data_IF_783957214297
#
_entry.id   IF_783957214297
#
_cell.length_a   1.000
_cell.length_b   1.000
_cell.length_c   1.000
_cell.angle_alpha   90.00
_cell.angle_beta   90.00
_cell.angle_gamma   90.00
#
_symmetry.space_group_name_H-M   'P 1'
#
loop_
_entity.id
_entity.type
_entity.pdbx_description
1 polymer ?
#
# COMPACT_ATOMS: atom_id res chain seq x y z
N UNK A 1 -1.53 15.32 82.71
CA UNK A 1 -0.31 14.42 82.50
C UNK A 1 -0.10 14.92 81.17
N UNK A 2 0.49 15.16 80.24
CA UNK A 2 0.29 15.57 78.55
C UNK A 2 1.44 14.72 78.22
N UNK A 3 0.78 13.68 77.10
CA UNK A 3 1.35 12.44 76.67
C UNK A 3 2.65 12.88 75.47
N UNK A 4 3.44 12.02 75.31
CA UNK A 4 4.55 12.20 74.45
C UNK A 4 3.50 11.93 72.73
N UNK A 5 4.25 12.65 72.26
CA UNK A 5 4.16 12.65 70.81
C UNK A 5 5.89 12.48 70.36
N UNK A 6 6.39 11.87 69.22
CA UNK A 6 6.71 11.69 68.06
C UNK A 6 8.18 10.66 67.42
N UNK A 7 8.19 10.59 66.48
CA UNK A 7 8.94 9.35 65.69
C UNK A 7 8.78 7.92 65.36
N UNK A 8 7.66 8.42 64.53
CA UNK A 8 6.98 6.87 63.48
C UNK A 8 6.45 7.36 62.40
N UNK A 9 6.47 8.50 61.50
CA UNK A 9 6.16 8.95 60.45
C UNK A 9 6.70 9.39 59.31
N UNK A 10 8.40 8.71 59.24
CA UNK A 10 8.97 9.90 58.56
C UNK A 10 9.71 8.56 57.53
N UNK A 11 9.63 7.20 57.56
CA UNK A 11 10.21 5.86 56.63
C UNK A 11 9.30 5.57 55.87
N UNK A 12 7.78 5.79 55.37
CA UNK A 12 7.29 5.37 54.60
C UNK A 12 6.90 6.18 53.12
N UNK A 13 7.08 7.47 53.24
CA UNK A 13 6.87 8.37 52.53
C UNK A 13 7.73 8.97 51.48
N UNK A 14 9.57 7.94 52.11
CA UNK A 14 10.44 8.70 51.21
C UNK A 14 10.91 7.33 50.33
N UNK A 15 10.03 6.86 50.30
CA UNK A 15 9.79 4.87 49.47
C UNK A 15 9.40 5.04 48.37
N UNK A 16 8.18 6.10 48.06
CA UNK A 16 7.52 6.08 47.10
C UNK A 16 8.12 7.43 46.15
N UNK A 17 8.97 8.33 46.23
CA UNK A 17 9.57 9.28 45.67
C UNK A 17 11.06 8.96 44.04
N UNK A 18 11.47 7.50 44.68
CA UNK A 18 12.24 7.08 43.10
C UNK A 18 11.34 6.58 42.13
N UNK A 19 10.53 7.65 41.98
CA UNK A 19 9.85 7.94 40.62
C UNK A 19 11.18 8.39 39.68
N UNK A 20 12.44 7.03 39.08
CA UNK A 20 13.00 7.94 37.90
C UNK A 20 12.34 8.03 36.55
N UNK A 21 12.08 9.25 36.59
CA UNK A 21 11.76 9.92 35.45
C UNK A 21 12.03 10.30 34.20
N UNK A 22 12.47 8.55 33.59
CA UNK A 22 12.45 8.78 32.22
C UNK A 22 11.26 9.31 31.33
N UNK A 23 11.57 10.45 30.88
CA UNK A 23 9.98 11.23 30.21
C UNK A 23 10.67 10.48 28.76
N UNK A 24 10.33 9.50 28.56
CA UNK A 24 10.36 8.75 27.40
C UNK A 24 9.72 9.63 25.91
N UNK A 25 10.82 10.17 25.11
CA UNK A 25 10.41 11.11 24.04
C UNK A 25 9.69 10.48 22.58
N UNK A 26 8.56 9.91 23.07
CA UNK A 26 7.72 9.24 22.30
C UNK A 26 7.79 9.70 20.92
N UNK A 27 7.89 10.82 20.33
CA UNK A 27 8.19 11.51 18.93
C UNK A 27 9.92 11.12 18.24
N UNK A 28 10.86 10.79 19.02
CA UNK A 28 12.18 10.41 19.02
C UNK A 28 12.05 9.11 19.06
N UNK A 29 11.55 8.63 19.24
CA UNK A 29 11.60 6.93 19.69
C UNK A 29 10.56 6.50 18.50
N UNK A 30 9.51 6.83 18.41
CA UNK A 30 8.74 6.60 16.87
C UNK A 30 9.93 6.87 15.58
N UNK A 31 10.35 8.27 15.85
CA UNK A 31 11.13 8.05 14.60
C UNK A 31 12.92 7.65 14.47
N UNK A 32 13.10 7.17 15.29
CA UNK A 32 14.18 6.11 15.34
C UNK A 32 14.14 4.74 15.09
N UNK A 33 12.57 4.16 15.60
CA UNK A 33 12.03 2.99 14.59
C UNK A 33 11.95 3.09 13.34
N UNK A 34 10.99 4.57 12.90
CA UNK A 34 10.83 4.35 11.82
C UNK A 34 11.95 4.30 10.39
N UNK A 35 13.22 4.47 10.84
CA UNK A 35 14.81 4.89 10.50
C UNK A 35 15.41 3.40 10.70
N UNK A 36 15.04 2.32 11.65
CA UNK A 36 15.90 1.09 12.02
C UNK A 36 14.67 0.23 10.96
N UNK A 37 13.66 0.53 10.50
CA UNK A 37 12.77 -0.18 9.51
C UNK A 37 12.92 0.24 8.01
N UNK A 38 13.48 1.75 7.71
CA UNK A 38 14.00 2.06 6.67
C UNK A 38 15.32 0.98 6.17
N UNK A 39 15.96 0.83 7.09
CA UNK A 39 17.64 0.66 7.03
C UNK A 39 17.50 -1.06 6.88
N UNK A 40 16.71 -1.82 7.73
CA UNK A 40 16.65 -3.06 7.52
C UNK A 40 16.09 -3.44 5.96
N UNK A 41 14.67 -2.49 6.00
CA UNK A 41 14.28 -3.22 4.16
C UNK A 41 15.05 -2.50 3.15
N UNK A 42 16.29 -1.69 3.28
CA UNK A 42 17.35 -1.61 2.24
C UNK A 42 17.99 -2.31 2.32
N UNK A 43 18.34 -3.08 3.49
CA UNK A 43 19.47 -4.19 3.14
C UNK A 43 18.68 -5.77 2.75
N UNK A 44 17.50 -5.77 3.19
CA UNK A 44 16.48 -6.87 3.36
C UNK A 44 16.05 -6.80 1.24
N UNK A 45 15.67 -5.64 0.90
CA UNK A 45 15.28 -5.34 -0.69
C UNK A 45 16.41 -5.40 -1.27
N UNK A 46 17.75 -5.43 -1.28
CA UNK A 46 18.92 -5.29 -1.75
C UNK A 46 19.30 -7.00 -2.12
N UNK A 47 18.66 -7.88 -1.05
CA UNK A 47 19.33 -8.93 -0.86
C UNK A 47 18.61 -10.14 -1.72
N UNK A 48 17.11 -9.41 -1.80
CA UNK A 48 16.15 -9.95 -2.49
C UNK A 48 16.41 -10.25 -4.25
N UNK A 49 17.08 -8.95 -4.53
CA UNK A 49 17.36 -8.86 -5.82
C UNK A 49 18.78 -9.45 -6.03
N UNK A 50 20.07 -9.78 -5.03
CA UNK A 50 21.20 -9.32 -5.49
C UNK A 50 21.72 -10.87 -5.47
N UNK A 51 20.82 -11.92 -5.32
CA UNK A 51 20.76 -13.45 -5.03
C UNK A 51 21.80 -13.66 -3.77
N UNK A 52 22.00 -12.48 -3.35
CA UNK A 52 22.62 -12.97 -1.84
C UNK A 52 21.69 -13.86 -0.76
N UNK A 53 22.57 -14.53 -0.08
CA UNK A 53 21.45 -15.33 1.06
C UNK A 53 20.82 -14.87 1.96
N UNK A 54 19.26 -14.85 1.99
CA UNK A 54 19.04 -14.22 3.34
C UNK A 54 18.60 -15.29 4.52
N UNK A 55 18.92 -15.14 5.69
CA UNK A 55 19.14 -16.08 6.57
C UNK A 55 17.78 -15.83 7.21
N UNK A 56 17.81 -17.44 7.97
CA UNK A 56 16.16 -17.34 8.77
C UNK A 56 16.08 -16.33 9.46
N UNK A 57 17.38 -15.74 10.31
CA UNK A 57 17.11 -14.79 11.04
C UNK A 57 16.55 -13.75 10.64
N UNK A 58 17.02 -13.28 9.83
CA UNK A 58 16.43 -12.38 8.57
C UNK A 58 14.97 -12.65 8.23
N UNK A 59 14.45 -13.82 7.62
CA UNK A 59 13.20 -13.81 7.52
C UNK A 59 12.11 -13.94 8.81
N UNK A 60 12.65 -14.21 9.70
CA UNK A 60 12.00 -13.94 11.47
C UNK A 60 12.00 -12.60 11.14
N UNK A 61 12.71 -11.93 11.41
CA UNK A 61 12.71 -10.12 11.60
C UNK A 61 12.15 -9.71 10.66
N UNK A 62 12.02 -10.05 9.16
CA UNK A 62 10.89 -9.22 8.39
C UNK A 62 9.43 -9.26 8.63
N UNK A 63 8.95 -10.45 8.84
CA UNK A 63 7.86 -11.42 9.62
C UNK A 63 7.54 -10.61 10.81
N UNK A 64 8.14 -9.89 11.73
CA UNK A 64 8.04 -9.31 13.00
C UNK A 64 7.61 -7.82 12.57
N UNK A 65 8.88 -7.35 12.11
CA UNK A 65 8.60 -5.97 11.26
C UNK A 65 7.40 -5.39 10.33
N UNK A 66 7.19 -6.56 9.51
CA UNK A 66 6.02 -6.18 8.80
C UNK A 66 4.69 -5.58 9.66
N UNK A 67 4.01 -6.16 10.45
CA UNK A 67 3.59 -6.11 11.67
C UNK A 67 3.05 -4.44 11.52
N UNK A 68 4.45 -3.35 11.22
CA UNK A 68 4.24 -2.14 11.65
C UNK A 68 4.12 -1.77 10.26
N UNK A 69 3.39 -0.53 10.01
CA UNK A 69 3.37 0.36 8.84
C UNK A 69 4.61 0.99 8.32
N UNK A 70 5.40 1.34 9.20
CA UNK A 70 6.38 2.50 8.22
C UNK A 70 7.48 0.97 7.34
N UNK A 71 7.70 -0.17 7.73
CA UNK A 71 7.94 -1.35 7.65
C UNK A 71 7.43 -1.65 6.07
N UNK A 72 6.23 -1.75 6.38
CA UNK A 72 5.38 -2.03 5.23
C UNK A 72 5.92 -0.85 3.70
N UNK A 73 5.66 0.32 3.91
CA UNK A 73 5.95 1.69 2.88
C UNK A 73 7.15 1.55 2.89
N UNK A 74 8.33 1.45 3.69
CA UNK A 74 9.72 1.32 3.22
C UNK A 74 10.33 0.00 1.92
N UNK A 75 9.34 -1.37 2.39
CA UNK A 75 9.42 -2.19 1.73
C UNK A 75 8.93 -1.80 0.60
N UNK A 76 7.69 -1.29 0.43
CA UNK A 76 7.08 -0.97 -1.16
C UNK A 76 7.72 -0.10 -1.73
N UNK A 77 8.48 1.21 -1.33
CA UNK A 77 9.12 2.05 -1.94
C UNK A 77 10.27 1.11 -2.31
N UNK A 78 11.20 0.44 -1.37
CA UNK A 78 11.94 0.14 -2.55
C UNK A 78 12.30 -0.55 -3.55
N UNK A 79 11.10 -1.32 -3.13
CA UNK A 79 10.59 -2.38 -4.55
C UNK A 79 10.49 -1.68 -5.94
N UNK A 80 9.39 -0.60 -5.49
CA UNK A 80 8.84 0.15 -6.18
C UNK A 80 9.99 0.69 -7.37
N UNK A 81 11.23 1.12 -6.60
CA UNK A 81 12.80 1.66 -6.99
C UNK A 81 13.42 0.92 -7.62
N UNK A 82 13.14 -0.84 -7.64
CA UNK A 82 13.32 -1.68 -8.04
C UNK A 82 12.98 -1.78 -9.84
N UNK A 83 12.28 -1.01 -10.33
CA UNK A 83 10.76 -1.28 -11.14
C UNK A 83 11.99 -0.70 -12.61
N UNK A 84 12.87 0.02 -12.69
CA UNK A 84 13.55 1.14 -13.35
C UNK A 84 14.75 -0.58 -14.24
N UNK A 85 15.73 -0.89 -13.53
CA UNK A 85 16.43 -1.53 -13.15
C UNK A 85 16.04 -3.24 -13.63
N UNK A 86 14.71 -3.73 -12.86
CA UNK A 86 15.24 -5.44 -12.62
C UNK A 86 13.44 -5.65 -13.03
N UNK A 87 13.22 -5.38 -14.08
CA UNK A 87 11.44 -5.66 -14.64
C UNK A 87 11.22 -7.36 -14.87
N UNK A 88 12.32 -7.58 -15.52
CA UNK A 88 12.43 -9.54 -15.43
C UNK A 88 13.31 -10.17 -14.79
N UNK A 89 13.17 -11.34 -13.80
CA UNK A 89 14.00 -11.46 -12.94
C UNK A 89 14.43 -12.94 -12.81
N UNK A 90 15.40 -13.53 -12.49
CA UNK A 90 15.81 -14.64 -12.06
C UNK A 90 14.47 -15.97 -11.13
N UNK A 91 14.70 -16.59 -11.44
CA UNK A 91 13.81 -17.46 -10.86
C UNK A 91 13.78 -17.37 -9.37
N UNK A 92 15.04 -17.41 -8.74
CA UNK A 92 15.10 -17.36 -7.47
C UNK A 92 14.67 -15.94 -6.88
N UNK A 93 15.10 -14.75 -7.51
CA UNK A 93 14.57 -13.90 -7.32
C UNK A 93 12.88 -13.49 -7.54
N UNK A 94 12.39 -13.80 -8.75
CA UNK A 94 10.85 -14.13 -8.45
C UNK A 94 10.26 -14.83 -7.44
N UNK A 95 10.47 -16.01 -7.14
CA UNK A 95 10.04 -16.56 -5.72
C UNK A 95 9.97 -15.99 -4.35
N UNK A 96 11.40 -14.95 -4.44
CA UNK A 96 11.36 -14.23 -3.17
C UNK A 96 10.49 -13.22 -3.20
N UNK A 97 9.95 -12.89 -4.13
CA UNK A 97 9.00 -11.39 -4.47
C UNK A 97 7.78 -11.97 -4.19
N UNK A 98 7.55 -13.03 -5.00
CA UNK A 98 6.41 -13.90 -4.23
C UNK A 98 5.95 -14.08 -2.98
N UNK A 99 7.07 -14.44 -2.14
CA UNK A 99 7.35 -14.70 -0.60
C UNK A 99 6.99 -13.63 0.00
N UNK A 100 7.85 -12.63 -0.43
CA UNK A 100 7.99 -11.19 0.96
C UNK A 100 6.35 -10.39 0.60
N UNK A 101 6.13 -10.57 -0.96
CA UNK A 101 4.89 -9.53 -1.52
C UNK A 101 3.63 -9.93 -0.50
N UNK A 102 3.62 -11.71 -0.56
CA UNK A 102 2.66 -12.45 0.02
C UNK A 102 2.41 -11.87 1.64
N UNK A 103 3.32 -11.83 2.38
CA UNK A 103 3.67 -11.60 3.49
C UNK A 103 3.15 -9.90 3.97
N UNK A 104 3.89 -9.18 2.91
CA UNK A 104 3.09 -7.74 3.05
C UNK A 104 2.18 -7.75 3.38
N UNK A 105 1.40 -7.92 1.97
CA UNK A 105 0.01 -8.01 1.66
C UNK A 105 -0.67 -8.44 2.59
N UNK A 106 -0.39 -9.76 3.04
CA UNK A 106 -1.25 -10.13 4.43
C UNK A 106 -0.81 -9.18 5.53
N UNK A 107 -0.11 -8.96 5.61
CA UNK A 107 0.17 -7.73 6.67
C UNK A 107 -0.95 -6.41 6.41
N UNK A 108 -0.89 -5.58 5.37
CA UNK A 108 -1.70 -4.62 4.98
C UNK A 108 -2.68 -4.95 5.03
N UNK A 109 -3.58 -6.33 4.62
CA UNK A 109 -4.88 -6.30 4.65
C UNK A 109 -5.62 -6.77 6.38
N UNK A 110 -4.62 -6.89 7.21
CA UNK A 110 -4.57 -6.78 8.46
C UNK A 110 -4.53 -5.76 9.41
N UNK A 111 -3.95 -4.54 9.05
CA UNK A 111 -3.62 -3.38 9.64
C UNK A 111 -4.60 -2.86 8.03
N UNK A 112 -5.18 -2.88 7.89
CA UNK A 112 -6.10 -1.73 6.93
C UNK A 112 -4.75 -0.72 6.21
N UNK A 113 -3.86 -1.26 6.06
CA UNK A 113 -2.74 -0.65 5.16
C UNK A 113 -2.84 -0.58 3.74
N UNK A 114 -3.51 -0.16 3.11
CA UNK A 114 -3.89 -0.09 1.68
C UNK A 114 -2.14 0.89 0.91
N UNK A 115 -2.05 1.91 0.96
CA UNK A 115 -0.88 2.56 0.15
C UNK A 115 0.10 2.12 0.21
N UNK A 116 1.06 0.96 0.62
CA UNK A 116 1.91 -0.16 0.39
C UNK A 116 0.84 -1.07 -0.61
N UNK A 117 -0.09 -1.74 0.03
CA UNK A 117 -0.54 -2.60 -0.71
C UNK A 117 -0.88 -2.38 -2.63
N UNK A 118 -1.34 -0.96 -2.74
CA UNK A 118 -1.58 -0.57 -3.60
C UNK A 118 -0.26 -0.10 -4.71
N UNK A 119 1.12 0.37 -3.96
CA UNK A 119 2.34 -0.06 -4.46
C UNK A 119 2.37 -1.38 -5.00
N UNK A 120 2.20 -2.45 -4.53
CA UNK A 120 2.78 -3.66 -4.38
C UNK A 120 1.67 -4.19 -5.88
N UNK A 121 0.63 -4.28 -5.41
CA UNK A 121 -0.07 -4.57 -6.68
C UNK A 121 0.44 -3.81 -8.66
N UNK A 122 0.38 -2.48 -8.20
CA UNK A 122 1.17 -2.51 -9.61
C UNK A 122 2.69 -3.19 -9.64
N UNK A 123 3.23 -3.35 -9.23
CA UNK A 123 4.12 -4.43 -9.29
C UNK A 123 4.23 -5.75 -9.61
N UNK A 124 3.16 -6.09 -9.20
CA UNK A 124 2.70 -7.85 -9.71
C UNK A 124 2.60 -7.41 -10.94
N UNK A 125 1.84 -6.39 -11.96
CA UNK A 125 1.90 -6.63 -12.90
C UNK A 125 3.58 -6.19 -13.68
N UNK A 126 4.44 -5.82 -13.12
CA UNK A 126 5.83 -5.25 -13.36
C UNK A 126 6.88 -6.51 -13.44
N UNK A 127 7.26 -7.28 -12.26
CA UNK A 127 7.88 -8.03 -12.25
C UNK A 127 7.44 -9.62 -12.95
N UNK A 128 8.08 -9.85 -13.24
CA UNK A 128 8.21 -11.53 -14.20
C UNK A 128 9.45 -12.13 -14.52
N UNK A 129 8.86 -13.52 -14.54
CA UNK A 129 10.12 -14.56 -14.94
C UNK A 129 9.85 -15.26 -16.22
N UNK A 130 10.79 -15.45 -17.01
CA UNK A 130 10.54 -16.35 -17.90
C UNK A 130 10.63 -18.06 -17.73
N UNK A 131 9.69 -18.74 -17.82
CA UNK A 131 10.38 -20.06 -18.22
C UNK A 131 9.94 -20.52 -19.48
N UNK A 132 11.21 -21.41 -19.31
CA UNK A 132 11.48 -22.58 -20.78
C UNK A 132 10.34 -23.88 -20.86
N UNK A 133 9.53 -23.67 -21.28
CA UNK A 133 8.49 -24.83 -21.16
C UNK A 133 8.83 -25.66 -22.69
N UNK A 134 9.31 -26.64 -22.22
CA UNK A 134 10.16 -27.33 -23.55
C UNK A 134 11.48 -26.68 -24.41
N UNK A 135 11.52 -27.22 -25.24
CA UNK A 135 13.10 -27.25 -26.06
C UNK A 135 12.52 -25.54 -26.95
N UNK A 136 11.66 -24.94 -27.25
CA UNK A 136 11.16 -23.64 -27.97
C UNK A 136 9.90 -22.87 -27.59
N UNK A 137 9.63 -23.19 -26.62
CA UNK A 137 8.76 -21.67 -25.78
C UNK A 137 8.84 -21.43 -24.75
N UNK A 138 9.49 -19.97 -24.56
CA UNK A 138 9.70 -19.30 -23.44
C UNK A 138 8.38 -19.08 -23.18
N UNK A 139 7.85 -18.82 -21.85
CA UNK A 139 6.56 -18.21 -21.42
C UNK A 139 6.99 -17.44 -20.43
N UNK A 140 6.38 -16.40 -20.24
CA UNK A 140 6.52 -14.91 -19.30
C UNK A 140 5.47 -14.90 -18.36
N UNK A 141 6.12 -15.20 -17.08
CA UNK A 141 4.80 -15.11 -15.82
C UNK A 141 5.17 -13.82 -15.24
N UNK A 142 3.88 -13.46 -14.93
CA UNK A 142 4.09 -11.88 -13.66
C UNK A 142 3.67 -12.52 -12.36
N UNK A 143 3.85 -11.94 -11.14
CA UNK A 143 3.85 -12.14 -10.11
C UNK A 143 2.46 -12.53 -9.61
N UNK A 144 1.72 -11.43 -10.65
CA UNK A 144 0.20 -11.56 -10.16
C UNK A 144 -0.61 -12.60 -10.23
N UNK A 145 0.01 -13.83 -11.28
CA UNK A 145 -0.58 -15.36 -11.09
C UNK A 145 -0.30 -15.79 -10.01
N UNK A 146 0.35 -15.62 -9.36
CA UNK A 146 0.88 -16.33 -7.96
C UNK A 146 0.51 -15.25 -7.13
N UNK A 147 -0.01 -14.53 -6.55
CA UNK A 147 0.02 -13.60 -5.86
C UNK A 147 -2.14 -13.04 -5.88
N UNK A 148 -2.79 -13.56 -6.76
CA UNK A 148 -3.94 -13.06 -7.17
C UNK A 148 -5.07 -13.74 -6.21
N UNK A 149 -4.38 -14.84 -5.30
CA UNK A 149 -5.34 -15.41 -4.18
C UNK A 149 -5.58 -14.75 -3.01
N UNK A 150 -4.59 -13.86 -2.60
CA UNK A 150 -4.33 -12.77 -1.19
C UNK A 150 -5.73 -12.03 -0.99
N UNK A 151 -6.01 -11.80 0.26
CA UNK A 151 -6.96 -11.72 0.66
C UNK A 151 -7.30 -10.19 0.39
N UNK A 152 -6.56 -9.23 0.33
CA UNK A 152 -6.37 -8.01 -0.13
C UNK A 152 -7.77 -7.49 -0.69
N UNK A 153 -7.22 -8.49 -1.81
CA UNK A 153 -7.72 -8.24 -3.26
C UNK A 153 -9.18 -8.42 -3.02
N UNK A 154 -9.60 -9.14 -1.87
CA UNK A 154 -11.45 -9.24 -2.08
C UNK A 154 -12.16 -8.54 -1.33
N UNK A 155 -11.34 -7.47 -0.72
CA UNK A 155 -11.31 -6.73 0.54
C UNK A 155 -11.86 -5.43 -0.67
N UNK A 156 -13.02 -4.82 -0.88
CA UNK A 156 -13.41 -3.55 -1.13
C UNK A 156 -13.12 -2.18 -0.80
N UNK A 157 -12.57 -2.34 0.46
CA UNK A 157 -11.86 -1.14 1.28
C UNK A 157 -10.65 -1.40 0.64
N UNK A 158 -10.23 -2.17 0.41
CA UNK A 158 -8.58 -1.55 -0.36
C UNK A 158 -9.12 -1.06 -1.78
N UNK A 159 -10.00 -1.86 -2.53
CA UNK A 159 -10.27 -1.19 -3.96
C UNK A 159 -10.81 0.28 -3.89
N UNK A 160 -11.70 0.65 -3.17
CA UNK A 160 -12.09 2.30 -3.15
C UNK A 160 -10.81 3.17 -2.35
N UNK A 161 -10.08 2.81 -1.76
CA UNK A 161 -8.70 3.45 -1.07
C UNK A 161 -7.85 4.04 -2.40
N UNK A 162 -7.50 2.71 -2.75
CA UNK A 162 -6.40 2.69 -3.34
C UNK A 162 -6.89 3.90 -4.82
N UNK A 163 -8.23 3.47 -4.99
CA UNK A 163 -9.07 4.12 -6.48
C UNK A 163 -8.83 5.83 -5.95
N UNK A 164 -9.29 6.13 -4.90
CA UNK A 164 -9.57 7.42 -4.43
C UNK A 164 -8.30 7.98 -4.39
N UNK A 165 -7.24 7.63 -3.66
CA UNK A 165 -5.78 7.83 -3.51
C UNK A 165 -5.25 8.20 -4.61
N UNK A 166 -6.02 7.42 -5.92
CA UNK A 166 -5.26 7.69 -7.77
C UNK A 166 -5.59 8.76 -8.03
N UNK A 167 -6.83 8.93 -7.45
CA UNK A 167 -7.68 10.19 -8.53
C UNK A 167 -7.18 11.60 -8.10
N UNK A 168 -6.64 11.45 -6.74
CA UNK A 168 -6.16 12.81 -5.57
C UNK A 168 -4.99 13.07 -5.98
N UNK A 169 -4.33 11.31 -6.66
CA UNK A 169 -2.71 11.99 -6.96
C UNK A 169 -2.53 12.74 -8.48
N UNK A 170 -3.85 12.24 -9.04
CA UNK A 170 -3.63 12.96 -10.70
C UNK A 170 -3.95 14.18 -10.53
N UNK A 171 -5.19 14.43 -9.84
CA UNK A 171 -5.04 16.29 -9.15
C UNK A 171 -4.40 16.71 -8.60
N UNK A 172 -3.09 17.22 -8.97
CA UNK A 172 -1.90 17.78 -8.71
C UNK A 172 -2.21 19.41 -8.60
N UNK A 173 -3.40 19.33 -9.13
CA UNK A 173 -3.98 21.07 -8.73
C UNK A 173 -4.51 20.99 -7.46
N UNK A 174 -3.74 22.36 -6.53
CA UNK A 174 -4.40 22.15 -5.04
C UNK A 174 -5.70 22.55 -4.96
N UNK A 175 -6.32 21.58 -4.39
CA UNK A 175 -7.68 22.26 -4.41
C UNK A 175 -7.96 23.40 -4.01
N UNK A 176 -8.21 24.50 -5.37
CA UNK A 176 -7.94 25.98 -5.08
C UNK A 176 -8.91 26.31 -3.78
N UNK A 177 -8.71 27.53 -3.15
CA UNK A 177 -9.76 28.05 -1.95
C UNK A 177 -10.90 28.28 -2.91
N UNK A 178 -11.90 28.25 -1.88
CA UNK A 178 -13.30 28.21 -2.76
C UNK A 178 -13.39 29.56 -3.52
N UNK A 179 -12.91 30.19 -2.56
CA UNK A 179 -12.82 32.02 -3.36
C UNK A 179 -12.21 32.26 -4.67
N UNK A 180 -11.20 31.24 -4.84
CA UNK A 180 -10.41 31.53 -6.20
C UNK A 180 -11.41 30.64 -7.42
N UNK A 181 -12.00 29.23 -6.68
CA UNK A 181 -12.76 28.86 -7.53
C UNK A 181 -14.01 29.92 -8.15
N UNK A 182 -15.04 30.72 -7.58
CA UNK A 182 -15.62 31.27 -7.90
C UNK A 182 -15.32 32.54 -8.64
N UNK A 183 -13.83 33.19 -9.20
CA UNK A 183 -13.07 34.10 -9.33
C UNK A 183 -12.59 33.61 -11.19
N UNK A 184 -13.18 32.28 -11.03
CA UNK A 184 -12.44 31.53 -12.24
C UNK A 184 -13.51 31.79 -13.23
N UNK A 185 -13.17 31.80 -14.84
CA UNK A 185 -14.55 32.33 -15.58
C UNK A 185 -15.23 30.65 -15.70
N UNK A 186 -16.50 30.59 -16.64
CA UNK A 186 -17.31 29.41 -16.71
C UNK A 186 -16.71 28.62 -17.36
N UNK A 187 -15.80 28.91 -18.12
CA UNK A 187 -15.20 27.92 -19.05
C UNK A 187 -13.79 27.05 -18.20
N UNK A 188 -13.40 28.12 -17.53
CA UNK A 188 -12.90 26.99 -16.72
C UNK A 188 -12.86 26.46 -15.69
N UNK A 189 -14.05 26.75 -15.51
CA UNK A 189 -14.84 26.05 -13.90
C UNK A 189 -15.28 24.73 -15.03
N UNK A 190 -16.07 24.57 -16.63
CA UNK A 190 -16.34 23.55 -17.21
C UNK A 190 -15.10 22.82 -17.75
N UNK A 191 -14.11 23.13 -17.75
CA UNK A 191 -12.58 22.07 -18.22
C UNK A 191 -11.78 21.69 -16.89
N UNK A 192 -11.98 22.38 -16.10
CA UNK A 192 -11.55 21.39 -14.72
C UNK A 192 -12.35 20.56 -14.35
N UNK A 193 -13.69 20.34 -14.22
CA UNK A 193 -14.79 19.80 -14.14
C UNK A 193 -14.63 18.42 -14.99
N UNK A 194 -14.53 18.72 -16.44
CA UNK A 194 -14.30 17.81 -17.62
C UNK A 194 -13.07 16.79 -17.45
N UNK A 195 -11.75 17.66 -17.24
CA UNK A 195 -10.53 17.17 -16.48
C UNK A 195 -10.44 16.20 -15.34
N UNK A 196 -11.43 16.45 -14.43
CA UNK A 196 -11.60 15.94 -13.00
C UNK A 196 -12.12 14.22 -13.76
N UNK A 197 -13.71 14.42 -14.60
CA UNK A 197 -14.21 13.38 -14.98
C UNK A 197 -13.12 12.53 -16.14
N UNK A 198 -11.97 12.38 -16.86
CA UNK A 198 -11.44 12.07 -17.51
C UNK A 198 -10.64 11.48 -16.78
N UNK A 199 -10.04 11.89 -15.66
CA UNK A 199 -9.28 11.27 -15.08
C UNK A 199 -9.44 10.13 -13.91
N UNK A 200 -10.92 10.50 -13.83
CA UNK A 200 -12.19 9.42 -12.97
C UNK A 200 -12.28 8.69 -14.13
N UNK A 201 -12.52 8.63 -14.97
CA UNK A 201 -12.89 7.56 -15.88
C UNK A 201 -11.53 6.73 -16.13
N UNK A 202 -10.41 7.57 -16.83
CA UNK A 202 -9.05 6.69 -17.61
C UNK A 202 -8.91 5.81 -15.78
N UNK A 203 -8.66 6.27 -14.69
CA UNK A 203 -8.52 5.64 -13.23
C UNK A 203 -9.55 4.35 -12.88
N UNK A 204 -10.77 4.24 -13.40
CA UNK A 204 -11.86 3.14 -13.42
C UNK A 204 -11.52 2.44 -14.54
N UNK A 205 -11.09 2.73 -15.30
CA UNK A 205 -10.64 1.41 -16.27
C UNK A 205 -9.33 0.68 -16.00
N UNK A 206 -8.77 1.48 -15.64
CA UNK A 206 -7.46 0.62 -14.81
C UNK A 206 -7.52 0.08 -13.88
N UNK A 207 -7.96 0.26 -12.80
CA UNK A 207 -8.91 -0.18 -11.84
C UNK A 207 -10.01 -1.59 -12.42
N UNK A 208 -10.49 -1.45 -13.34
CA UNK A 208 -11.36 -2.72 -13.78
C UNK A 208 -10.64 -3.73 -14.49
N UNK A 209 -9.27 -2.92 -15.23
CA UNK A 209 -8.87 -4.38 -15.78
C UNK A 209 -7.74 -4.93 -14.58
N UNK A 210 -7.13 -4.35 -13.42
CA UNK A 210 -6.24 -5.22 -12.29
C UNK A 210 -7.50 -5.77 -11.73
N UNK A 211 -8.47 -5.32 -11.45
CA UNK A 211 -9.78 -6.79 -10.73
C UNK A 211 -9.61 -7.76 -11.44
N UNK A 212 -9.92 -7.36 -12.54
CA UNK A 212 -10.00 -8.46 -12.95
C UNK A 212 -9.02 -9.41 -13.27
N UNK A 213 -8.21 -9.08 -13.65
CA UNK A 213 -6.82 -9.80 -13.95
C UNK A 213 -6.62 -10.43 -12.21
N UNK A 214 -6.24 -9.69 -11.25
CA UNK A 214 -6.65 -10.80 -10.04
C UNK A 214 -8.27 -11.57 -9.38
N UNK A 215 -8.82 -11.49 -10.73
CA UNK A 215 -9.81 -12.68 -10.67
C UNK A 215 -11.14 -12.44 -9.86
N UNK A 216 -11.38 -11.00 -9.50
CA UNK A 216 -12.35 -10.98 -8.65
C UNK A 216 -13.50 -11.28 -10.47
N UNK A 217 -14.97 -11.38 -9.07
CA UNK A 217 -16.28 -11.49 -10.24
C UNK A 217 -16.78 -10.40 -10.72
N UNK A 218 -17.36 -10.78 -11.69
CA UNK A 218 -17.70 -9.89 -12.47
C UNK A 218 -18.62 -8.74 -11.87
N UNK A 219 -19.85 -9.56 -10.78
CA UNK A 219 -20.72 -8.51 -10.25
C UNK A 219 -20.01 -7.55 -9.79
N UNK A 220 -19.20 -8.13 -8.54
CA UNK A 220 -17.96 -7.04 -7.75
C UNK A 220 -17.42 -5.86 -8.59
N UNK A 221 -16.84 -6.43 -10.04
CA UNK A 221 -16.21 -4.78 -10.71
C UNK A 221 -17.57 -4.18 -11.30
N UNK A 222 -18.51 -4.45 -11.32
CA UNK A 222 -19.23 -4.17 -12.20
C UNK A 222 -19.97 -2.71 -10.80
N UNK A 223 -20.41 -3.35 -10.01
CA UNK A 223 -20.75 -2.50 -8.41
C UNK A 223 -19.83 -1.88 -8.39
N UNK A 224 -18.21 -1.78 -8.13
CA UNK A 224 -17.01 -0.85 -8.22
C UNK A 224 -17.34 -0.05 -8.86
N UNK A 225 -17.65 -0.27 -10.47
CA UNK A 225 -17.55 0.80 -11.69
C UNK A 225 -18.80 1.94 -11.45
N UNK A 226 -20.13 0.84 -11.33
CA UNK A 226 -21.19 1.85 -10.90
C UNK A 226 -21.02 2.82 -10.06
N UNK A 227 -20.82 2.13 -8.49
CA UNK A 227 -20.58 3.55 -7.45
C UNK A 227 -19.54 4.38 -7.28
N UNK A 228 -18.14 4.29 -8.16
CA UNK A 228 -17.58 4.96 -8.52
C UNK A 228 -17.94 6.17 -9.54
N UNK A 229 -18.59 5.57 -10.70
CA UNK A 229 -19.27 6.74 -12.00
C UNK A 229 -20.20 7.62 -11.12
N UNK A 230 -20.93 7.24 -10.17
CA UNK A 230 -21.80 7.82 -9.47
C UNK A 230 -21.03 9.09 -9.20
N UNK A 231 -19.82 8.66 -7.99
CA UNK A 231 -19.30 10.11 -7.57
C UNK A 231 -18.51 10.87 -8.31
N UNK A 232 -18.27 9.93 -9.26
CA UNK A 232 -17.84 10.82 -10.73
C UNK A 232 -18.18 11.76 -11.21
N UNK A 233 -19.08 11.68 -11.30
CA UNK A 233 -20.85 12.16 -12.64
C UNK A 233 -20.61 11.92 -13.94
N UNK A 234 -19.80 10.59 -13.91
CA UNK A 234 -19.60 10.19 -15.03
C UNK A 234 -21.24 9.72 -15.79
N UNK A 235 -20.95 10.08 -17.54
CA UNK A 235 -22.34 10.11 -18.52
C UNK A 235 -22.81 8.38 -18.15
N UNK A 236 -23.74 8.11 -19.16
CA UNK A 236 -23.65 7.14 -19.58
C UNK A 236 -23.54 6.35 -20.86
N UNK A 237 -22.35 6.81 -21.62
CA UNK A 237 -21.80 6.69 -22.52
C UNK A 237 -20.35 5.95 -21.84
N UNK A 238 -19.56 6.61 -21.18
CA UNK A 238 -18.67 6.53 -20.31
C UNK A 238 -18.38 5.50 -19.39
N UNK A 239 -20.05 4.89 -19.01
CA UNK A 239 -20.17 3.78 -17.75
C UNK A 239 -20.87 2.73 -18.58
N UNK A 240 -21.42 2.59 -19.77
CA UNK A 240 -21.58 1.67 -21.63
C UNK A 240 -20.21 0.78 -21.78
N UNK A 241 -18.92 1.84 -22.09
CA UNK A 241 -17.95 1.84 -22.20
C UNK A 241 -16.86 1.28 -21.05
N UNK A 242 -16.78 1.54 -19.99
CA UNK A 242 -16.44 0.81 -18.71
C UNK A 242 -16.97 -0.65 -18.38
N UNK A 243 -18.00 -0.91 -18.64
CA UNK A 243 -18.48 -2.42 -18.75
C UNK A 243 -18.25 -2.67 -19.51
N UNK A 244 -17.93 -2.59 -20.76
CA UNK A 244 -17.76 -3.25 -21.54
C UNK A 244 -16.16 -4.47 -21.89
N UNK A 245 -15.32 -3.72 -21.00
CA UNK A 245 -13.97 -4.42 -20.31
C UNK A 245 -14.17 -5.54 -19.55
N UNK A 246 -15.80 -6.23 -19.04
CA UNK A 246 -16.12 -7.41 -18.73
C UNK A 246 -16.99 -7.72 -19.71
N UNK A 247 -17.24 -7.70 -20.88
CA UNK A 247 -17.99 -8.45 -21.53
C UNK A 247 -16.97 -9.55 -22.85
N UNK A 248 -16.06 -8.76 -22.83
CA UNK A 248 -14.76 -9.43 -23.89
C UNK A 248 -14.39 -11.01 -23.13
N UNK A 249 -14.70 -11.60 -22.92
CA UNK A 249 -14.76 -13.52 -21.92
C UNK A 249 -15.46 -14.00 -21.80
#
# INVERSE_FOLDING_TARGET
MAVAADARRDVFEDSLNENNGYEIDYEAETSAFTNECKEFMNKFVSKIFSGSEITQEEKAQFGVICQHSPARRWFARYINMQRGENKCVDEITFFRLVQYFATVLFECHQADDFPPAKTLMNMCFTFCHVFRAGKTVERKEFLQVYLRDQPIWRALRFWNAAFLDSVHSENHSPTLPRSDWNNLSENDKHDKKEHHKNSIFGQLGTFANNMKAFGLPKSTCQEFIQKMSVIGELDKEQIALLQKTFEDS
#
